data_IF_330196465215
#
_entry.id   IF_330196465215
#
_cell.length_a   1.000
_cell.length_b   1.000
_cell.length_c   1.000
_cell.angle_alpha   90.00
_cell.angle_beta   90.00
_cell.angle_gamma   90.00
#
_symmetry.space_group_name_H-M   'P 1'
#
loop_
_entity.id
_entity.type
_entity.pdbx_description
1 polymer ?
#
# COMPACT_ATOMS: atom_id res chain seq x y z
N UNK A 1 -13.55 -2.27 3.05
CA UNK A 1 -13.21 -3.39 3.88
C UNK A 1 -13.98 -4.63 2.29
N UNK A 2 -12.94 -5.01 1.20
CA UNK A 2 -13.22 -5.78 -0.18
C UNK A 2 -12.78 -7.09 0.37
N UNK A 3 -13.04 -8.37 0.00
CA UNK A 3 -12.61 -9.20 -0.60
C UNK A 3 -12.80 -9.57 -2.00
N UNK A 4 -12.46 -10.92 -2.27
CA UNK A 4 -11.84 -11.98 -4.00
C UNK A 4 -14.07 -11.77 -4.32
N UNK A 5 -14.66 -11.91 -3.83
CA UNK A 5 -15.93 -11.85 -3.74
C UNK A 5 -16.63 -10.30 -4.39
N UNK A 6 -16.18 -9.81 -3.73
CA UNK A 6 -16.27 -7.98 -3.81
C UNK A 6 -15.31 -6.86 -4.47
N UNK A 7 -14.69 -7.97 -5.47
CA UNK A 7 -13.66 -6.74 -6.22
C UNK A 7 -13.99 -5.96 -7.11
N UNK A 8 -15.26 -6.22 -7.33
CA UNK A 8 -15.70 -5.49 -8.87
C UNK A 8 -15.99 -4.35 -8.15
N UNK A 9 -16.95 -4.05 -6.51
CA UNK A 9 -16.69 -2.82 -6.28
C UNK A 9 -15.85 -2.01 -5.36
N UNK A 10 -14.66 -2.78 -5.71
CA UNK A 10 -13.61 -1.94 -5.49
C UNK A 10 -13.15 -1.22 -6.90
N UNK A 11 -13.46 -1.60 -8.08
CA UNK A 11 -13.07 -1.66 -9.03
C UNK A 11 -13.61 -0.12 -9.49
N UNK A 12 -15.04 -0.07 -9.01
CA UNK A 12 -15.76 0.92 -9.18
C UNK A 12 -15.40 2.00 -7.96
N UNK A 13 -14.46 2.27 -7.21
CA UNK A 13 -14.34 3.03 -6.36
C UNK A 13 -12.42 3.40 -5.59
N UNK A 14 -11.91 2.53 -6.46
CA UNK A 14 -10.27 2.41 -6.22
C UNK A 14 -9.96 3.69 -5.96
N UNK A 15 -10.08 4.98 -6.74
CA UNK A 15 -9.55 5.92 -7.68
C UNK A 15 -10.20 7.01 -6.48
N UNK A 16 -10.75 6.39 -5.81
CA UNK A 16 -11.08 7.95 -4.58
C UNK A 16 -10.20 7.58 -3.15
N UNK A 17 -9.66 7.01 -3.38
CA UNK A 17 -8.99 6.49 -1.62
C UNK A 17 -7.68 6.75 -1.88
N UNK A 18 -6.82 7.57 -1.13
CA UNK A 18 -5.60 8.12 -0.73
C UNK A 18 -4.67 6.93 -0.16
N UNK A 19 -5.06 5.94 0.13
CA UNK A 19 -4.60 4.43 0.91
C UNK A 19 -4.99 3.43 0.08
N UNK A 20 -4.80 2.37 -0.55
CA UNK A 20 -4.90 1.27 -0.76
C UNK A 20 -3.86 0.12 -0.15
N UNK A 21 -4.73 -0.73 0.96
CA UNK A 21 -3.86 -1.98 1.59
C UNK A 21 -3.93 -3.75 0.84
N UNK A 22 -3.55 -4.08 0.29
CA UNK A 22 -3.41 -5.18 -0.28
C UNK A 22 -3.13 -6.25 0.60
N UNK A 23 -4.31 -7.11 1.12
CA UNK A 23 -3.75 -8.43 2.03
C UNK A 23 -4.58 -9.21 1.23
N UNK A 24 -5.06 -9.79 0.24
CA UNK A 24 -5.34 -10.99 -0.99
C UNK A 24 -3.71 -11.12 -1.77
N UNK A 25 -3.97 -12.51 -1.12
CA UNK A 25 -2.83 -13.42 -2.28
C UNK A 25 -4.12 -13.50 -3.76
N UNK A 26 -2.88 -13.28 -5.01
CA UNK A 26 -3.73 -13.63 -6.24
C UNK A 26 -2.95 -15.06 -6.98
N UNK A 27 -3.58 -15.97 -7.40
CA UNK A 27 -2.68 -17.28 -7.98
C UNK A 27 -2.12 -16.55 -9.73
N UNK A 28 -0.75 -17.26 -9.88
CA UNK A 28 -0.10 -16.81 -10.91
C UNK A 28 -1.46 -16.52 -12.64
N UNK A 29 -2.05 -17.18 -12.09
CA UNK A 29 -3.04 -16.79 -13.47
C UNK A 29 -4.33 -15.91 -13.10
N UNK A 30 -4.15 -15.19 -12.14
CA UNK A 30 -5.57 -14.36 -11.88
C UNK A 30 -5.34 -13.03 -12.12
N UNK A 31 -6.39 -12.13 -12.40
CA UNK A 31 -6.11 -10.89 -12.77
C UNK A 31 -5.46 -10.04 -12.41
N UNK A 32 -4.64 -8.93 -12.19
CA UNK A 32 -4.69 -8.31 -11.22
C UNK A 32 -5.38 -7.14 -10.48
N UNK A 33 -5.06 -7.37 -8.83
CA UNK A 33 -5.75 -6.23 -8.40
C UNK A 33 -5.51 -4.25 -8.76
N UNK A 34 -4.71 -4.62 -9.31
CA UNK A 34 -4.55 -2.88 -10.57
C UNK A 34 -3.25 -3.14 -11.09
N UNK A 35 -4.22 -2.86 -12.55
CA UNK A 35 -3.25 -3.46 -13.66
C UNK A 35 -2.52 -1.90 -13.74
N UNK A 36 -1.85 -1.47 -14.48
CA UNK A 36 -1.03 -0.52 -14.98
C UNK A 36 -1.75 0.97 -15.44
N UNK A 37 -3.14 0.52 -16.00
CA UNK A 37 -4.22 1.52 -16.38
C UNK A 37 -4.37 1.74 -15.65
N UNK A 38 -4.94 1.06 -14.15
CA UNK A 38 -5.63 1.16 -12.98
C UNK A 38 -5.14 2.53 -11.96
N UNK A 39 -3.23 1.99 -11.99
CA UNK A 39 -2.57 2.30 -11.26
C UNK A 39 -2.26 4.23 -11.72
N UNK A 40 -2.45 4.30 -13.25
CA UNK A 40 -2.47 5.88 -13.19
C UNK A 40 -3.53 6.30 -12.77
N UNK A 41 -4.76 5.83 -13.01
CA UNK A 41 -5.80 6.60 -12.21
C UNK A 41 -6.35 7.38 -11.38
N UNK A 42 -5.35 6.37 -10.31
CA UNK A 42 -5.28 6.96 -8.53
C UNK A 42 -4.64 8.54 -8.74
N UNK A 43 -5.02 8.82 -7.52
CA UNK A 43 -4.72 10.01 -6.95
C UNK A 43 -3.62 10.22 -6.89
N UNK A 44 -2.77 11.21 -7.49
CA UNK A 44 -1.26 11.83 -7.09
C UNK A 44 -1.23 11.80 -5.73
N UNK A 45 -0.14 11.17 -5.11
CA UNK A 45 0.67 10.76 -3.77
C UNK A 45 -0.45 9.34 -2.69
N UNK A 46 -1.21 8.96 -3.68
CA UNK A 46 -1.59 7.78 -3.30
C UNK A 46 -0.69 6.99 -3.10
N UNK A 47 -0.90 5.92 -1.96
CA UNK A 47 -0.04 4.98 -1.15
C UNK A 47 -0.67 3.90 -1.14
N UNK A 48 0.33 2.55 -2.45
CA UNK A 48 0.02 1.47 -2.11
C UNK A 48 0.79 0.32 -1.32
N UNK A 49 -0.17 -0.16 -0.43
CA UNK A 49 0.75 -0.98 0.79
C UNK A 49 0.50 -2.65 0.57
N UNK A 50 1.43 -3.44 -0.35
CA UNK A 50 0.72 -4.76 -0.66
C UNK A 50 1.54 -5.85 0.54
N UNK A 51 0.76 -6.27 1.31
CA UNK A 51 1.32 -7.47 2.73
C UNK A 51 1.00 -8.65 2.14
N UNK A 52 0.35 -9.10 1.41
CA UNK A 52 0.16 -10.14 0.66
C UNK A 52 0.93 -10.71 0.08
N UNK A 53 2.21 -9.59 -0.31
CA UNK A 53 3.26 -10.11 -1.17
C UNK A 53 4.00 -11.00 -1.94
N UNK A 54 3.30 -11.52 -2.91
CA UNK A 54 3.89 -12.25 -3.95
C UNK A 54 3.97 -11.10 -5.55
N UNK A 55 5.40 -10.78 -5.27
CA UNK A 55 5.57 -9.56 -6.12
C UNK A 55 5.43 -9.70 -7.64
N UNK A 56 4.77 -8.78 -8.04
CA UNK A 56 4.81 -8.36 -10.20
C UNK A 56 3.56 -8.58 -10.52
N UNK A 57 2.42 -10.11 -9.05
CA UNK A 57 1.41 -10.02 -10.03
C UNK A 57 0.13 -9.27 -9.19
N UNK A 58 0.43 -9.54 -8.44
CA UNK A 58 -0.98 -9.08 -7.34
C UNK A 58 -1.54 -6.87 -7.65
N UNK A 59 -0.31 -6.65 -7.91
CA UNK A 59 0.13 -4.92 -8.56
C UNK A 59 0.84 -4.94 -9.04
N UNK A 60 0.24 -5.22 -10.58
CA UNK A 60 1.05 -5.16 -11.90
C UNK A 60 2.39 -4.24 -11.82
N UNK A 61 3.19 -4.64 -12.43
CA UNK A 61 4.57 -4.05 -12.16
C UNK A 61 5.46 -3.40 -10.91
N UNK A 62 4.75 -4.31 -9.88
CA UNK A 62 5.31 -3.82 -8.35
C UNK A 62 6.74 -4.67 -8.59
N UNK A 63 7.67 -4.18 -7.79
CA UNK A 63 8.96 -4.65 -7.14
C UNK A 63 9.33 -4.95 -5.64
N UNK A 64 9.72 -5.42 -4.91
CA UNK A 64 10.15 -6.03 -3.55
C UNK A 64 10.85 -4.58 -3.24
N UNK A 65 10.25 -4.15 -2.10
CA UNK A 65 10.94 -3.01 -1.00
C UNK A 65 11.88 -3.93 -0.28
N UNK A 66 12.98 -2.98 0.42
CA UNK A 66 13.53 -3.70 1.54
C UNK A 66 12.88 -2.98 2.67
N UNK A 67 13.38 -3.53 3.96
CA UNK A 67 13.50 -3.06 5.31
C UNK A 67 13.53 -1.46 5.20
N UNK A 68 15.21 -1.36 5.28
CA UNK A 68 16.09 -0.30 4.90
C UNK A 68 15.26 1.24 3.90
N UNK A 69 14.64 0.61 2.89
CA UNK A 69 14.15 1.10 1.61
C UNK A 69 12.46 1.03 1.41
N UNK A 70 11.62 1.01 2.33
CA UNK A 70 10.49 0.60 2.52
C UNK A 70 9.40 0.47 1.44
N UNK A 71 9.66 1.88 0.97
CA UNK A 71 8.51 3.15 -0.22
C UNK A 71 9.39 3.31 -1.10
N UNK A 72 9.08 3.26 -2.51
CA UNK A 72 9.68 3.18 -3.68
C UNK A 72 8.32 4.61 -4.08
N UNK A 73 8.56 5.84 -5.32
CA UNK A 73 7.68 6.55 -5.84
C UNK A 73 7.82 6.05 -7.39
N UNK A 74 6.36 5.97 -8.28
CA UNK A 74 6.42 5.84 -9.51
C UNK A 74 5.37 7.06 -10.02
N UNK A 75 5.47 7.24 -10.50
CA UNK A 75 4.52 8.43 -11.40
C UNK A 75 3.60 9.08 -10.68
N UNK A 76 4.38 9.58 -9.25
CA UNK A 76 3.57 10.26 -8.09
C UNK A 76 2.83 9.54 -7.23
N UNK A 77 2.94 8.28 -7.39
CA UNK A 77 2.29 7.50 -6.43
C UNK A 77 3.43 6.48 -5.70
N UNK A 78 3.09 6.12 -5.06
CA UNK A 78 4.12 5.40 -3.68
C UNK A 78 3.46 3.85 -2.99
N UNK A 79 4.59 3.30 -3.55
CA UNK A 79 4.60 1.37 -2.98
C UNK A 79 5.49 1.21 -2.27
N UNK A 80 4.73 0.48 -1.37
CA UNK A 80 5.42 0.25 0.00
C UNK A 80 4.59 -1.62 -0.45
N UNK A 81 6.18 -2.61 -0.49
CA UNK A 81 5.91 -4.30 -1.31
C UNK A 81 7.00 -4.62 -0.32
N UNK A 82 7.03 -4.94 1.12
CA UNK A 82 8.12 -5.63 1.52
C UNK A 82 7.81 -7.09 1.55
N UNK A 83 8.71 -8.01 1.51
CA UNK A 83 8.26 -9.50 0.99
C UNK A 83 8.21 -9.89 2.95
N UNK A 84 7.66 -11.12 3.05
CA UNK A 84 7.67 -11.80 4.45
C UNK A 84 7.03 -11.08 5.13
N UNK A 85 5.94 -9.91 5.01
CA UNK A 85 5.62 -8.94 6.29
C UNK A 85 5.50 -9.76 7.61
N UNK A 86 4.92 -10.87 7.83
CA UNK A 86 4.49 -11.54 8.49
C UNK A 86 5.18 -12.47 9.13
N UNK A 87 6.69 -12.60 8.48
CA UNK A 87 7.52 -13.50 9.29
C UNK A 87 8.56 -12.72 9.94
N UNK A 88 8.83 -11.55 9.26
CA UNK A 88 9.83 -10.69 10.38
C UNK A 88 9.21 -9.67 11.03
N UNK A 89 8.37 -9.27 10.83
CA UNK A 89 7.71 -8.02 11.45
C UNK A 89 6.02 -8.01 12.43
N UNK A 90 5.17 -9.20 12.21
CA UNK A 90 4.11 -9.66 12.84
C UNK A 90 3.79 -9.02 14.23
N UNK A 91 4.82 -8.60 14.86
CA UNK A 91 4.77 -7.72 16.42
C UNK A 91 5.13 -6.38 16.05
N UNK A 92 5.27 -5.88 15.25
CA UNK A 92 5.48 -4.37 14.84
C UNK A 92 5.13 -4.00 13.49
N UNK A 93 4.56 -4.34 12.68
CA UNK A 93 4.11 -3.91 11.53
C UNK A 93 3.63 -2.61 11.73
N UNK A 94 2.69 -2.75 12.50
CA UNK A 94 1.54 -1.29 12.64
C UNK A 94 2.35 -0.13 13.52
N UNK A 95 3.94 -0.13 14.16
CA UNK A 95 4.67 0.60 14.57
C UNK A 95 5.73 0.92 14.03
N UNK A 96 5.80 0.34 12.55
CA UNK A 96 7.00 0.43 11.11
C UNK A 96 6.48 1.40 10.12
N UNK A 97 5.10 0.82 9.94
CA UNK A 97 4.05 1.26 8.90
C UNK A 97 3.70 2.80 9.61
N UNK A 98 3.35 3.19 10.64
CA UNK A 98 3.25 4.04 11.34
C UNK A 98 4.57 5.17 11.53
N UNK A 99 5.70 4.81 11.63
CA UNK A 99 6.94 5.48 11.72
C UNK A 99 7.06 5.59 10.26
N UNK A 100 7.30 4.81 9.21
CA UNK A 100 7.57 4.93 7.55
C UNK A 100 6.44 5.76 6.77
N UNK A 101 5.20 6.04 7.38
CA UNK A 101 4.38 7.00 6.56
C UNK A 101 4.38 8.15 7.38
N UNK A 102 4.91 8.29 8.85
CA UNK A 102 4.68 9.58 9.11
C UNK A 102 6.23 10.54 9.12
N UNK A 103 7.51 9.63 8.41
CA UNK A 103 8.63 9.93 7.77
C UNK A 103 8.85 10.31 6.50
N UNK A 104 7.56 10.01 5.70
CA UNK A 104 7.98 9.78 4.19
C UNK A 104 6.68 10.61 3.67
N UNK A 105 5.56 10.48 4.65
CA UNK A 105 4.11 10.65 3.62
C UNK A 105 3.53 11.72 4.69
N UNK A 106 3.28 11.52 6.21
CA UNK A 106 2.73 12.73 6.83
C UNK A 106 3.80 13.64 7.43
N UNK A 107 4.73 13.92 6.86
CA UNK A 107 5.93 14.52 7.59
C UNK A 107 5.92 16.04 7.89
N UNK A 108 4.30 16.83 7.06
CA UNK A 108 3.73 17.76 7.44
C UNK A 108 3.13 17.85 9.30
N UNK A 109 3.36 18.93 10.18
CA UNK A 109 3.26 19.08 11.31
C UNK A 109 2.67 18.22 12.29
N UNK A 110 3.00 17.05 12.18
CA UNK A 110 2.22 15.69 13.34
C UNK A 110 2.01 16.71 14.46
N UNK A 111 2.52 18.06 15.23
CA UNK A 111 2.24 18.99 16.28
C UNK A 111 0.96 19.32 16.02
N UNK A 112 0.09 19.17 15.39
CA UNK A 112 -1.47 19.14 15.31
C UNK A 112 -1.88 17.96 15.80
N UNK A 113 -1.34 16.80 16.14
CA UNK A 113 -1.99 15.88 16.70
C UNK A 113 -1.77 15.92 17.47
N UNK A 114 -0.54 16.30 18.79
CA UNK A 114 0.05 16.55 20.11
C UNK A 114 -0.94 17.98 20.55
N UNK A 115 -1.52 18.42 20.18
CA UNK A 115 -2.38 19.34 20.65
C UNK A 115 -3.88 19.24 21.32
N UNK A 116 -4.21 18.23 21.10
CA UNK A 116 -5.49 17.11 21.44
C UNK A 116 -5.29 16.51 22.68
N UNK A 117 -3.93 16.25 23.20
CA UNK A 117 -3.95 15.78 24.39
C UNK A 117 -3.98 16.69 25.71
N UNK A 118 -5.15 17.21 25.89
CA UNK A 118 -5.70 17.46 27.21
C UNK A 118 -6.52 16.66 27.69
#
# INVERSE_FOLDING_TARGET
MYYRKTMSIFKENYTKYDIIINGIEIGKDDDPILNFSEQKSLKKGALIIDVAADAGNTIEGTHFTSIDAPIYENDGKYYYVVPNTPSLIYRNVSQDLSKILSENIFSEDCSRFLSFKS
#
